data_IF_561306802926
#
_entry.id   IF_561306802926
#
_cell.length_a   1.000
_cell.length_b   1.000
_cell.length_c   1.000
_cell.angle_alpha   90.00
_cell.angle_beta   90.00
_cell.angle_gamma   90.00
#
_symmetry.space_group_name_H-M   'P 1'
#
loop_
_entity.id
_entity.type
_entity.pdbx_description
1 polymer ?
#
# COMPACT_ATOMS: atom_id res chain seq x y z
N UNK A 1 14.73 -8.60 -29.15
CA UNK A 1 15.50 -8.53 -27.69
C UNK A 1 14.66 -8.69 -26.26
N UNK A 2 14.64 -9.09 -25.89
CA UNK A 2 13.52 -8.89 -24.51
C UNK A 2 14.28 -8.50 -23.45
N UNK A 3 13.72 -7.42 -22.95
CA UNK A 3 14.31 -6.34 -22.04
C UNK A 3 14.81 -7.32 -20.58
N UNK A 4 16.04 -7.08 -20.34
CA UNK A 4 16.37 -7.45 -18.88
C UNK A 4 15.69 -6.98 -17.84
N UNK A 5 14.85 -8.42 -17.37
CA UNK A 5 14.47 -8.42 -15.75
C UNK A 5 15.66 -8.34 -15.38
N UNK A 6 15.48 -7.09 -14.10
CA UNK A 6 16.54 -7.10 -13.04
C UNK A 6 15.65 -7.93 -11.95
N UNK A 7 15.98 -8.97 -11.92
CA UNK A 7 15.32 -9.50 -10.81
C UNK A 7 16.25 -10.20 -9.53
N UNK A 8 16.02 -8.55 -8.43
CA UNK A 8 16.97 -9.11 -7.70
C UNK A 8 16.20 -9.74 -6.63
N UNK A 9 16.62 -10.63 -5.79
CA UNK A 9 16.20 -11.76 -4.76
C UNK A 9 15.14 -11.10 -3.85
N UNK A 10 13.76 -11.18 -4.16
CA UNK A 10 12.42 -11.52 -3.37
C UNK A 10 12.51 -13.41 -3.06
N UNK A 11 12.14 -13.73 -2.01
CA UNK A 11 11.92 -14.94 -1.55
C UNK A 11 11.42 -15.62 -2.45
N UNK A 12 11.59 -17.21 -2.92
CA UNK A 12 10.76 -17.46 -4.20
C UNK A 12 9.22 -17.92 -3.87
N UNK A 13 8.94 -17.69 -2.53
CA UNK A 13 7.42 -17.43 -2.22
C UNK A 13 6.75 -16.14 -2.55
N UNK A 14 7.64 -14.95 -2.64
CA UNK A 14 7.20 -13.59 -2.80
C UNK A 14 7.04 -13.51 -4.43
N UNK A 15 7.79 -14.13 -5.12
CA UNK A 15 7.62 -14.04 -6.82
C UNK A 15 6.04 -14.71 -7.07
N UNK A 16 5.82 -15.50 -6.04
CA UNK A 16 4.17 -16.07 -6.75
C UNK A 16 3.38 -15.83 -6.55
N UNK A 17 3.14 -14.49 -5.75
CA UNK A 17 2.27 -13.43 -5.29
C UNK A 17 2.45 -12.33 -6.55
N UNK A 18 3.48 -11.80 -6.93
CA UNK A 18 4.05 -10.59 -7.61
C UNK A 18 4.15 -11.17 -9.09
N UNK A 19 4.65 -11.95 -9.53
CA UNK A 19 4.71 -12.39 -10.91
C UNK A 19 3.69 -12.59 -11.41
N UNK A 20 2.76 -12.92 -11.28
CA UNK A 20 1.43 -13.09 -12.37
C UNK A 20 1.27 -11.51 -12.18
N UNK A 21 1.41 -10.44 -11.45
CA UNK A 21 0.35 -9.45 -10.54
C UNK A 21 1.08 -8.94 -12.07
N UNK A 22 2.26 -8.62 -11.84
CA UNK A 22 3.41 -8.09 -12.47
C UNK A 22 3.05 -8.08 -14.64
N UNK A 23 3.01 -9.61 -14.70
CA UNK A 23 3.07 -9.80 -16.40
C UNK A 23 1.37 -9.14 -16.85
N UNK A 24 0.51 -9.42 -16.16
CA UNK A 24 -0.97 -8.43 -16.27
C UNK A 24 -0.46 -7.08 -16.60
N UNK A 25 -0.13 -6.65 -15.32
CA UNK A 25 0.36 -4.81 -15.33
C UNK A 25 1.15 -4.91 -16.72
N UNK A 26 2.11 -5.40 -16.82
CA UNK A 26 2.96 -4.81 -18.22
C UNK A 26 2.15 -5.05 -19.20
N UNK A 27 1.56 -5.82 -19.40
CA UNK A 27 0.41 -6.15 -20.57
C UNK A 27 -0.50 -5.03 -21.03
N UNK A 28 -1.14 -4.16 -19.79
CA UNK A 28 -1.65 -3.07 -20.11
C UNK A 28 -1.46 -1.74 -19.85
N UNK A 29 -0.11 -1.36 -20.17
CA UNK A 29 0.56 -0.26 -20.12
C UNK A 29 0.62 0.74 -21.45
N UNK A 30 0.56 1.62 -21.87
CA UNK A 30 0.59 2.59 -22.20
C UNK A 30 2.02 2.70 -23.18
N UNK A 31 2.23 2.77 -24.40
CA UNK A 31 3.29 2.93 -25.34
C UNK A 31 4.39 3.84 -24.65
N UNK A 32 5.80 3.77 -24.13
CA UNK A 32 6.55 4.02 -24.04
C UNK A 32 6.34 4.32 -22.34
N UNK A 33 5.48 3.52 -21.70
CA UNK A 33 5.35 3.33 -20.27
C UNK A 33 5.65 2.38 -19.57
N UNK A 34 6.69 2.41 -18.58
CA UNK A 34 7.56 1.20 -18.07
C UNK A 34 7.14 1.20 -16.67
N UNK A 35 6.82 -0.20 -16.39
CA UNK A 35 6.67 -0.16 -14.64
C UNK A 35 7.59 -1.65 -14.14
N UNK A 36 7.84 -0.70 -13.08
CA UNK A 36 9.29 -1.19 -12.52
C UNK A 36 8.62 -1.74 -11.07
N UNK A 37 8.94 -3.46 -10.42
CA UNK A 37 8.41 -3.73 -9.38
C UNK A 37 10.01 -3.49 -8.65
N UNK A 38 10.42 -3.27 -7.38
CA UNK A 38 12.05 -3.49 -6.85
C UNK A 38 11.67 -3.72 -5.60
N UNK A 39 12.47 -4.31 -5.16
CA UNK A 39 13.00 -3.88 -3.59
C UNK A 39 14.28 -3.20 -3.11
N UNK A 40 13.93 -2.29 -2.59
CA UNK A 40 14.69 -1.20 -2.17
C UNK A 40 15.86 -1.82 -1.61
N UNK A 41 17.60 -1.45 -2.50
CA UNK A 41 18.41 -2.22 -1.69
C UNK A 41 19.16 -1.44 -0.97
N UNK A 42 19.36 0.17 -1.09
CA UNK A 42 20.18 1.13 -0.11
C UNK A 42 18.92 2.26 0.02
N UNK A 43 18.99 2.51 1.21
CA UNK A 43 18.39 3.73 1.72
C UNK A 43 18.62 5.01 0.90
N UNK A 44 17.99 5.20 0.06
CA UNK A 44 18.41 7.11 -0.04
C UNK A 44 18.42 7.73 1.17
N UNK A 45 19.26 8.62 1.47
CA UNK A 45 19.23 9.42 2.32
C UNK A 45 17.98 9.87 3.01
N UNK A 46 17.10 9.54 3.73
CA UNK A 46 16.02 10.44 4.36
C UNK A 46 14.56 9.39 3.98
N UNK A 47 14.78 8.16 3.14
CA UNK A 47 13.62 7.73 2.50
C UNK A 47 13.17 6.69 3.27
N UNK A 48 12.15 6.62 3.65
CA UNK A 48 11.63 4.93 3.85
C UNK A 48 12.21 4.01 4.05
N UNK A 49 12.56 2.98 4.18
CA UNK A 49 12.87 1.74 3.65
C UNK A 49 11.50 0.79 3.55
N UNK A 50 11.42 0.52 2.22
CA UNK A 50 10.04 -0.84 2.31
C UNK A 50 10.44 -1.79 1.41
N UNK A 51 9.32 -2.69 1.46
CA UNK A 51 10.02 -4.20 0.83
C UNK A 51 10.01 -4.34 -0.66
N UNK A 52 8.48 -3.98 -1.13
CA UNK A 52 8.55 -3.68 -2.45
C UNK A 52 8.21 -2.42 -2.91
N UNK A 53 8.16 -1.32 -3.84
CA UNK A 53 7.87 -0.73 -4.51
C UNK A 53 7.62 -0.84 -5.79
N UNK A 54 6.85 -0.20 -6.33
CA UNK A 54 6.26 -0.18 -8.08
C UNK A 54 6.30 1.18 -8.17
N UNK A 55 7.66 1.62 -9.27
CA UNK A 55 7.28 2.82 -9.88
C UNK A 55 7.04 2.63 -11.49
N UNK A 56 6.29 3.38 -12.02
CA UNK A 56 6.13 3.85 -13.61
C UNK A 56 6.62 5.02 -13.96
N UNK A 57 6.98 4.73 -14.98
CA UNK A 57 8.24 5.60 -15.81
C UNK A 57 7.62 5.84 -17.24
N UNK A 58 7.43 7.15 -17.55
CA UNK A 58 6.50 7.73 -18.44
C UNK A 58 7.85 9.18 -19.04
N UNK A 59 8.46 8.82 -19.99
CA UNK A 59 9.71 9.93 -20.52
C UNK A 59 10.41 10.06 -19.26
N UNK A 60 10.65 11.14 -18.51
CA UNK A 60 11.28 11.48 -17.87
C UNK A 60 10.45 11.91 -16.14
N UNK A 61 9.33 11.43 -16.47
CA UNK A 61 8.33 10.99 -14.96
C UNK A 61 8.00 10.11 -14.37
N UNK A 62 8.51 9.97 -12.87
CA UNK A 62 8.36 8.65 -12.35
C UNK A 62 7.73 8.84 -11.79
N UNK A 63 6.56 8.20 -11.49
CA UNK A 63 5.63 7.59 -10.36
C UNK A 63 5.51 6.47 -9.77
N UNK A 64 5.40 6.78 -8.27
CA UNK A 64 5.38 5.91 -7.15
C UNK A 64 3.84 5.47 -6.97
N UNK A 65 3.46 4.25 -7.96
CA UNK A 65 2.03 3.66 -7.65
C UNK A 65 1.43 2.75 -6.87
N UNK A 66 2.57 2.03 -5.93
CA UNK A 66 2.10 1.20 -5.21
C UNK A 66 3.29 1.04 -4.13
N UNK A 67 3.21 0.80 -2.77
CA UNK A 67 4.35 0.09 -1.95
C UNK A 67 3.55 -1.23 -1.27
N UNK A 68 4.25 -2.38 -1.04
CA UNK A 68 3.80 -3.48 -0.29
C UNK A 68 4.96 -3.55 0.59
N UNK A 69 4.87 -3.83 1.92
CA UNK A 69 5.31 -4.32 3.26
C UNK A 69 5.17 -5.65 3.61
N UNK A 70 5.97 -6.78 3.93
CA UNK A 70 6.05 -7.77 4.02
C UNK A 70 6.06 -8.21 5.70
N UNK A 71 5.25 -8.52 6.55
CA UNK A 71 4.96 -8.80 7.60
C UNK A 71 5.03 -10.43 8.39
N UNK A 72 5.38 -10.05 9.59
CA UNK A 72 5.58 -11.83 10.47
C UNK A 72 4.27 -12.17 10.17
N UNK A 73 4.03 -13.40 10.31
CA UNK A 73 2.73 -14.21 10.04
C UNK A 73 1.46 -13.70 11.44
N UNK A 74 0.69 -14.03 11.08
CA UNK A 74 -0.30 -13.09 12.07
C UNK A 74 -0.23 -11.87 12.69
N UNK A 75 0.41 -11.01 11.95
CA UNK A 75 0.96 -9.78 12.86
C UNK A 75 -0.61 -8.71 12.06
N UNK A 76 -1.16 -9.20 11.15
CA UNK A 76 -2.11 -8.48 11.37
C UNK A 76 -3.15 -8.88 11.33
N UNK A 77 -4.19 -7.92 12.87
CA UNK A 77 -5.38 -8.94 13.23
C UNK A 77 -6.78 -7.62 13.20
N UNK A 78 -7.30 -7.81 12.63
CA UNK A 78 -8.53 -6.87 12.32
C UNK A 78 -9.27 -6.14 13.74
N UNK A 79 -9.46 -6.90 14.62
CA UNK A 79 -9.49 -6.32 16.29
C UNK A 79 -9.09 -5.31 16.31
N UNK A 80 -7.31 -5.07 16.06
CA UNK A 80 -6.47 -4.47 16.66
C UNK A 80 -6.76 -2.78 15.88
N UNK A 81 -7.39 -2.84 15.13
CA UNK A 81 -7.86 -1.48 13.67
C UNK A 81 -9.32 -1.34 13.66
N UNK A 82 -10.89 -2.43 14.64
CA UNK A 82 -11.80 -2.11 14.68
C UNK A 82 -12.17 -0.66 15.67
N UNK A 83 -11.45 -0.18 16.69
CA UNK A 83 -11.71 0.77 17.39
C UNK A 83 -11.99 2.35 16.55
N UNK A 84 -10.89 2.11 15.16
CA UNK A 84 -10.94 3.23 14.53
C UNK A 84 -11.39 3.18 13.44
N UNK A 85 -12.05 2.29 12.75
CA UNK A 85 -13.22 1.80 11.74
C UNK A 85 -13.81 2.76 11.94
N UNK A 86 -14.54 3.91 10.91
CA UNK A 86 -15.66 4.58 11.03
C UNK A 86 -16.01 5.18 9.39
N UNK A 87 -17.04 5.34 9.05
CA UNK A 87 -17.35 6.75 7.87
C UNK A 87 -16.92 8.04 7.92
N UNK A 88 -16.85 9.24 7.56
CA UNK A 88 -16.91 10.64 7.18
C UNK A 88 -17.35 11.10 8.40
N UNK A 89 -18.60 10.40 8.72
CA UNK A 89 -19.74 10.81 9.44
C UNK A 89 -19.38 11.26 10.65
N UNK A 90 -18.58 9.67 11.47
CA UNK A 90 -18.20 9.31 12.91
C UNK A 90 -16.46 9.66 13.01
N UNK A 91 -15.72 10.02 11.62
CA UNK A 91 -14.44 10.63 11.83
C UNK A 91 -13.93 11.52 13.16
N UNK A 92 -15.13 12.72 13.03
CA UNK A 92 -14.65 13.64 14.44
C UNK A 92 -14.62 12.98 15.80
N UNK A 93 -15.39 11.97 15.93
CA UNK A 93 -15.75 11.25 17.09
C UNK A 93 -14.23 10.83 17.34
N UNK A 94 -14.13 9.49 16.50
CA UNK A 94 -12.96 9.21 16.57
C UNK A 94 -11.09 9.52 16.83
N UNK A 95 -11.74 10.65 16.06
CA UNK A 95 -10.41 11.49 16.53
C UNK A 95 -10.21 12.19 17.70
N UNK A 96 -11.57 12.73 18.11
CA UNK A 96 -11.47 13.63 19.58
C UNK A 96 -11.06 11.90 21.01
N UNK A 97 -12.03 11.09 20.93
CA UNK A 97 -12.06 9.93 21.72
C UNK A 97 -9.86 9.56 21.61
N UNK A 98 -9.74 9.51 20.44
CA UNK A 98 -8.40 9.15 20.08
C UNK A 98 -7.14 10.08 21.18
N UNK A 99 -7.68 11.52 21.16
CA UNK A 99 -6.93 12.28 21.63
C UNK A 99 -6.90 11.93 23.17
N UNK A 100 -7.54 11.60 24.06
CA UNK A 100 -8.20 11.26 25.12
C UNK A 100 -7.80 9.94 25.81
N UNK A 101 -7.35 8.89 24.58
CA UNK A 101 -6.54 7.87 25.02
C UNK A 101 -5.30 8.08 25.07
N UNK A 102 -4.94 7.08 26.41
CA UNK A 102 -3.63 6.51 26.43
C UNK A 102 -2.51 6.57 25.67
N UNK A 103 -1.65 7.39 25.38
CA UNK A 103 -0.47 7.80 24.14
C UNK A 103 -1.54 8.35 23.00
N UNK A 104 -2.02 8.89 22.91
CA UNK A 104 -3.47 9.89 22.07
C UNK A 104 -3.61 8.87 20.99
N UNK A 105 -4.04 7.40 21.15
CA UNK A 105 -4.14 6.63 20.05
C UNK A 105 -5.48 5.45 20.93
N UNK A 106 -6.47 5.33 19.84
CA UNK A 106 -7.30 3.88 20.09
C UNK A 106 -7.27 2.68 19.58
N UNK A 107 -6.06 2.57 18.45
CA UNK A 107 -5.35 1.68 17.97
C UNK A 107 -4.09 0.69 18.86
N UNK A 108 -4.81 -0.67 18.76
CA UNK A 108 -4.14 -1.59 20.07
C UNK A 108 -2.99 -2.03 19.15
N UNK A 109 -2.03 -2.99 20.33
CA UNK A 109 -1.36 -3.65 20.04
C UNK A 109 -0.32 -3.24 18.67
N UNK A 110 0.10 -4.16 17.84
CA UNK A 110 0.78 -4.04 16.08
C UNK A 110 0.10 -3.01 15.36
N UNK A 111 -1.09 -2.48 15.59
CA UNK A 111 -1.86 -1.85 14.61
C UNK A 111 -1.12 -0.26 14.62
N UNK A 112 -0.84 -0.27 16.37
CA UNK A 112 -0.48 1.57 16.29
C UNK A 112 1.05 1.88 15.62
N UNK A 113 1.60 0.63 15.95
CA UNK A 113 3.37 0.56 14.90
C UNK A 113 2.97 0.64 13.72
N UNK A 114 2.21 -0.04 13.09
CA UNK A 114 2.08 -0.26 11.86
C UNK A 114 1.28 0.81 11.01
N UNK A 115 0.56 1.61 11.87
CA UNK A 115 -0.02 2.85 11.25
C UNK A 115 0.76 4.00 11.32
N UNK A 116 1.56 4.29 12.19
CA UNK A 116 2.64 5.08 12.47
C UNK A 116 3.75 4.76 11.16
N UNK A 117 4.07 3.23 10.78
CA UNK A 117 4.59 3.08 9.75
C UNK A 117 4.12 3.90 8.48
N UNK A 118 3.03 3.33 7.84
CA UNK A 118 2.16 3.51 7.46
C UNK A 118 2.00 5.27 6.57
N UNK A 119 2.01 5.96 8.03
CA UNK A 119 1.63 7.45 7.70
C UNK A 119 3.48 7.58 7.27
N UNK A 120 4.09 6.95 7.27
CA UNK A 120 5.53 7.46 6.88
C UNK A 120 5.44 7.51 5.63
N UNK A 121 5.05 6.19 4.89
CA UNK A 121 5.21 5.71 3.75
C UNK A 121 4.23 7.05 3.16
N UNK A 122 2.94 7.20 3.38
CA UNK A 122 2.10 7.42 2.86
C UNK A 122 2.74 9.27 1.87
N UNK A 123 3.58 9.33 2.81
CA UNK A 123 4.28 10.59 1.97
C UNK A 123 4.77 10.28 0.71
N UNK A 124 5.08 8.79 0.08
CA UNK A 124 5.69 9.04 -1.30
C UNK A 124 4.53 7.96 -1.94
N UNK A 125 3.71 7.54 -1.43
CA UNK A 125 3.01 6.63 -2.08
C UNK A 125 1.38 6.75 -1.14
N UNK A 126 0.49 6.75 -1.82
CA UNK A 126 -1.08 6.95 -1.23
C UNK A 126 -1.69 5.42 -1.01
N UNK A 127 -0.83 4.37 -1.66
CA UNK A 127 -1.68 2.65 -1.92
C UNK A 127 -0.48 2.13 -1.35
N UNK A 128 -0.88 1.62 -0.26
CA UNK A 128 0.56 1.08 0.51
C UNK A 128 -0.37 -0.18 0.94
N UNK A 129 0.46 -1.67 1.07
CA UNK A 129 -0.48 -2.91 1.16
C UNK A 129 0.53 -3.23 2.64
N UNK A 130 -0.03 -3.62 3.72
CA UNK A 130 0.24 -4.91 4.42
C UNK A 130 0.28 -6.26 4.29
N UNK A 131 1.27 -7.01 4.41
CA UNK A 131 0.79 -8.44 3.72
C UNK A 131 2.10 -9.37 4.63
N UNK A 132 1.04 -10.37 5.29
CA UNK A 132 1.30 -11.41 6.51
C UNK A 132 1.25 -12.58 5.86
N UNK A 133 0.76 -12.52 5.07
CA UNK A 133 0.73 -14.43 4.24
C UNK A 133 -0.44 -14.92 4.90
N UNK A 134 -1.20 -14.54 5.74
CA UNK A 134 -2.72 -14.88 5.96
C UNK A 134 -3.63 -13.82 5.87
N UNK A 135 -3.18 -12.42 5.91
CA UNK A 135 -4.35 -11.52 5.18
C UNK A 135 -3.23 -10.19 4.70
N UNK A 136 -4.02 -9.97 3.99
CA UNK A 136 -3.44 -8.37 2.86
C UNK A 136 -4.39 -7.21 3.38
N UNK A 137 -4.06 -6.25 3.64
CA UNK A 137 -4.82 -5.14 4.09
C UNK A 137 -4.11 -4.11 3.20
N UNK A 138 -4.83 -3.10 2.16
CA UNK A 138 -4.86 -2.08 1.40
C UNK A 138 -5.42 -1.06 2.23
N UNK A 139 -3.83 0.02 2.35
CA UNK A 139 -4.04 1.61 2.80
C UNK A 139 -4.43 2.70 1.64
N UNK A 140 -5.67 3.07 1.20
CA UNK A 140 -6.01 4.04 0.41
C UNK A 140 -5.71 5.29 1.01
N UNK A 141 -4.61 6.53 1.39
CA UNK A 141 -4.50 7.44 1.46
C UNK A 141 -4.99 8.83 0.95
N UNK A 142 -5.40 8.14 -0.25
CA UNK A 142 -5.83 9.44 -1.19
C UNK A 142 -7.31 10.25 -0.21
N UNK A 143 -6.90 11.67 -0.42
CA UNK A 143 -7.46 12.60 0.12
C UNK A 143 -7.41 12.37 1.81
N UNK A 144 -7.03 11.37 2.46
CA UNK A 144 -7.19 11.16 3.95
C UNK A 144 -6.80 12.22 4.98
N UNK A 145 -7.15 12.56 5.87
CA UNK A 145 -7.07 13.63 6.54
C UNK A 145 -7.30 13.47 8.10
N UNK A 146 -6.45 13.82 8.42
CA UNK A 146 -7.19 13.49 10.53
C UNK A 146 -6.83 15.17 11.10
N UNK A 147 -7.13 16.23 10.51
CA UNK A 147 -7.48 17.65 10.84
C UNK A 147 -8.85 17.95 11.14
N UNK A 148 -9.03 18.04 12.76
CA UNK A 148 -10.21 18.08 13.51
C UNK A 148 -11.19 18.92 12.41
N UNK A 149 -11.11 19.81 12.19
CA UNK A 149 -12.00 20.55 11.29
C UNK A 149 -12.62 20.22 10.40
N UNK A 150 -11.87 19.24 9.25
CA UNK A 150 -12.54 18.47 8.45
C UNK A 150 -11.60 17.34 7.99
N UNK A 151 -11.99 15.84 8.95
CA UNK A 151 -11.23 14.91 8.78
C UNK A 151 -12.06 14.05 7.62
N UNK A 152 -11.06 13.39 7.18
CA UNK A 152 -11.38 12.04 6.39
C UNK A 152 -10.74 10.95 6.41
N UNK A 153 -11.51 9.76 7.06
CA UNK A 153 -10.83 8.80 6.91
C UNK A 153 -9.87 8.15 6.34
N UNK A 154 -8.83 7.21 6.41
CA UNK A 154 -8.30 6.34 5.09
C UNK A 154 -9.14 5.06 4.89
N UNK A 155 -9.22 4.61 3.75
CA UNK A 155 -9.72 4.00 3.25
C UNK A 155 -9.05 2.73 3.15
N UNK A 156 -9.69 1.30 3.85
CA UNK A 156 -9.05 0.42 4.03
C UNK A 156 -9.97 -0.93 3.43
N UNK A 157 -9.12 -1.83 2.43
CA UNK A 157 -9.38 -3.26 2.03
C UNK A 157 -9.02 -4.01 2.19
N UNK A 158 -9.62 -5.34 3.18
CA UNK A 158 -8.90 -6.10 3.71
C UNK A 158 -9.04 -7.59 3.20
N UNK A 159 -8.20 -8.55 3.28
CA UNK A 159 -9.14 -9.46 2.91
C UNK A 159 -8.02 -10.90 3.45
N UNK A 160 -8.63 -11.83 4.30
CA UNK A 160 -7.79 -13.08 4.58
C UNK A 160 -7.90 -14.51 3.90
N UNK A 161 -8.93 -14.51 2.67
CA UNK A 161 -8.87 -15.27 1.91
C UNK A 161 -7.54 -15.15 0.67
N UNK A 162 -6.64 -16.22 0.73
CA UNK A 162 -5.84 -16.06 -0.08
C UNK A 162 -5.62 -16.02 -1.72
N UNK A 163 -6.82 -16.72 -1.88
CA UNK A 163 -7.13 -16.57 -3.35
C UNK A 163 -7.35 -15.12 -3.80
N UNK A 164 -7.65 -14.26 -2.90
CA UNK A 164 -8.06 -12.62 -3.39
C UNK A 164 -7.13 -12.17 -3.62
N UNK A 165 -5.64 -12.34 -3.06
CA UNK A 165 -4.93 -11.22 -2.75
C UNK A 165 -4.15 -10.72 -4.33
N UNK A 166 -4.02 -11.69 -5.46
CA UNK A 166 -3.62 -11.19 -6.85
C UNK A 166 -4.35 -10.30 -6.95
N UNK A 167 -5.68 -10.64 -7.06
CA UNK A 167 -6.84 -9.42 -7.58
C UNK A 167 -6.69 -8.35 -7.13
N UNK A 168 -6.54 -8.11 -5.78
CA UNK A 168 -6.13 -7.30 -4.53
C UNK A 168 -5.50 -6.12 -5.05
N UNK A 169 -4.34 -6.73 -5.44
CA UNK A 169 -2.71 -6.29 -5.64
C UNK A 169 -3.06 -5.44 -6.89
N UNK A 170 -3.80 -6.35 -8.18
CA UNK A 170 -3.79 -6.03 -9.61
C UNK A 170 -4.87 -4.81 -9.57
N UNK A 171 -6.37 -5.22 -8.69
CA UNK A 171 -7.34 -3.82 -8.41
C UNK A 171 -6.37 -2.61 -8.25
N UNK A 172 -5.61 -2.32 -6.89
CA UNK A 172 -5.32 -1.54 -6.80
C UNK A 172 -4.17 -0.78 -7.64
N UNK A 173 -3.45 -1.41 -7.90
CA UNK A 173 -2.02 -1.04 -8.87
C UNK A 173 -2.71 -0.16 -10.28
N UNK A 174 -4.11 -0.96 -10.81
CA UNK A 174 -4.46 -1.07 -12.05
C UNK A 174 -5.45 0.54 -11.59
N UNK A 175 -6.02 1.00 -10.81
CA UNK A 175 -7.14 1.85 -10.26
C UNK A 175 -5.55 3.34 -10.58
N UNK A 176 -4.84 2.73 -9.59
CA UNK A 176 -3.89 3.79 -9.70
C UNK A 176 -3.45 4.29 -11.32
N UNK A 177 -2.50 3.41 -12.08
CA UNK A 177 -2.27 3.16 -12.99
C UNK A 177 -3.29 3.88 -13.83
N UNK A 178 -4.49 3.60 -13.79
CA UNK A 178 -5.78 4.50 -14.52
C UNK A 178 -5.85 5.80 -14.49
N UNK A 179 -5.82 6.46 -13.30
CA UNK A 179 -6.11 7.88 -13.01
C UNK A 179 -4.82 8.79 -12.89
N UNK A 180 -3.93 7.66 -13.47
CA UNK A 180 -1.88 8.52 -13.87
C UNK A 180 -2.22 8.63 -15.47
N UNK A 181 -3.50 7.86 -16.26
CA UNK A 181 -3.57 7.95 -17.47
C UNK A 181 -2.11 6.91 -18.28
N UNK A 182 -2.14 5.87 -17.80
CA UNK A 182 -0.68 5.31 -17.79
C UNK A 182 -0.81 3.42 -18.09
N UNK A 183 -2.26 3.69 -18.56
CA UNK A 183 -3.02 2.65 -19.05
C UNK A 183 -3.32 2.54 -20.65
N UNK A 184 -3.39 1.66 -21.24
CA UNK A 184 -3.73 1.41 -22.73
C UNK A 184 -5.17 2.21 -22.81
N UNK A 185 -5.59 3.19 -23.75
CA UNK A 185 -6.78 3.26 -23.88
C UNK A 185 -8.16 2.09 -23.81
#
# INVERSE_FOLDING_TARGET
MPANQSLYRAPSYCLYLIHPVNVVLSGILAAGVTLRCQSEVVSQKGKARVDLIWRCQKGSKTVTVAVLEYKNTKALRLDDWKPIITDVAGAPAIINSGLDADASSLLKDNALKLSRQLKKYSRECKDIVLFDWYSMYIFDFEGASENRRHPFPTRITYSSDSSKFRRLLLGMIYRKLKKEGLVKA
#
